data_IF_298996391801
#
_entry.id   IF_298996391801
#
_cell.length_a   1.000
_cell.length_b   1.000
_cell.length_c   1.000
_cell.angle_alpha   90.00
_cell.angle_beta   90.00
_cell.angle_gamma   90.00
#
_symmetry.space_group_name_H-M   'P 1'
#
loop_
_entity.id
_entity.type
_entity.pdbx_description
1 polymer ?
#
# COMPACT_ATOMS: atom_id res chain seq x y z
N UNK A 1 25.05 -14.54 -1.95
CA UNK A 1 24.07 -14.75 -2.08
C UNK A 1 23.88 -14.61 -3.83
N UNK A 2 22.54 -15.42 -4.01
CA UNK A 2 22.00 -15.83 -5.33
C UNK A 2 21.94 -14.91 -6.32
N UNK A 3 21.70 -13.17 -5.36
CA UNK A 3 21.00 -12.42 -5.99
C UNK A 3 21.50 -11.20 -5.29
N UNK A 4 23.29 -10.97 -4.99
CA UNK A 4 23.42 -9.53 -5.34
C UNK A 4 23.18 -8.67 -5.73
N UNK A 5 22.39 -7.89 -5.71
CA UNK A 5 22.72 -6.42 -6.89
C UNK A 5 23.68 -5.93 -6.35
N UNK A 6 24.88 -6.43 -6.92
CA UNK A 6 25.75 -5.60 -6.69
C UNK A 6 26.00 -4.14 -7.41
N UNK A 7 25.80 -2.71 -6.74
CA UNK A 7 26.41 -2.15 -7.32
C UNK A 7 28.07 -2.39 -8.29
N UNK A 8 27.54 -1.41 -9.09
CA UNK A 8 28.84 -2.34 -10.35
C UNK A 8 30.59 -2.48 -9.63
N UNK A 9 31.04 -3.65 -9.59
CA UNK A 9 31.51 -4.29 -8.46
C UNK A 9 33.19 -3.08 -8.39
N UNK A 10 33.21 -2.55 -9.47
CA UNK A 10 34.26 -1.29 -9.39
C UNK A 10 33.88 -0.10 -7.90
N UNK A 11 32.72 -0.28 -7.90
CA UNK A 11 32.35 0.92 -6.67
C UNK A 11 32.56 0.31 -5.31
N UNK A 12 32.26 -0.75 -5.29
CA UNK A 12 32.28 -1.73 -3.94
C UNK A 12 33.54 -2.42 -3.46
N UNK A 13 34.38 -2.52 -5.02
CA UNK A 13 35.87 -3.18 -4.94
C UNK A 13 36.90 -1.72 -4.55
N UNK A 14 36.39 -0.63 -4.75
CA UNK A 14 36.96 0.74 -4.41
C UNK A 14 37.10 1.23 -3.11
N UNK A 15 35.69 1.19 -2.21
CA UNK A 15 35.70 1.45 -1.16
C UNK A 15 35.73 0.25 -0.27
N UNK A 16 36.07 -0.82 -0.45
CA UNK A 16 36.72 -2.28 0.12
C UNK A 16 37.91 -1.96 0.31
N UNK A 17 38.51 -1.62 -1.00
CA UNK A 17 40.55 -0.99 -1.00
C UNK A 17 40.43 0.45 -0.33
N UNK A 18 39.64 1.28 0.61
CA UNK A 18 39.85 2.01 1.05
C UNK A 18 39.58 1.71 2.47
N UNK A 19 38.83 0.51 2.72
CA UNK A 19 38.57 0.65 3.95
C UNK A 19 39.27 -0.09 4.93
N UNK A 20 40.61 -1.15 4.13
CA UNK A 20 41.80 -1.70 4.35
C UNK A 20 42.91 -0.32 4.74
N UNK A 21 42.56 0.72 4.42
CA UNK A 21 43.75 2.23 4.75
C UNK A 21 43.71 2.62 5.67
N UNK A 22 43.13 1.30 7.50
CA UNK A 22 43.34 2.24 8.41
C UNK A 22 42.85 3.51 8.95
N UNK A 23 42.40 3.53 9.67
CA UNK A 23 42.02 5.34 10.61
C UNK A 23 40.41 5.64 10.49
N UNK A 24 40.38 7.16 10.21
CA UNK A 24 38.91 7.81 10.03
C UNK A 24 38.40 7.13 8.53
N UNK A 25 39.40 7.25 7.68
CA UNK A 25 39.08 7.63 6.10
C UNK A 25 38.19 6.14 5.92
N UNK A 26 38.81 4.91 6.59
CA UNK A 26 38.44 3.64 6.38
C UNK A 26 37.13 3.17 7.00
N UNK A 27 36.77 3.81 8.21
CA UNK A 27 35.47 4.03 8.98
C UNK A 27 34.78 4.85 8.42
N UNK A 28 34.45 5.51 7.62
CA UNK A 28 33.79 6.04 6.86
C UNK A 28 33.27 5.54 5.16
N UNK A 29 34.34 4.61 4.60
CA UNK A 29 34.03 4.10 3.83
C UNK A 29 33.34 3.13 4.08
N UNK A 30 33.70 2.30 5.43
CA UNK A 30 32.53 0.97 5.89
C UNK A 30 31.52 1.44 5.97
N UNK A 31 31.12 2.63 6.41
CA UNK A 31 29.78 3.46 7.26
C UNK A 31 29.23 3.39 5.58
N UNK A 32 29.57 4.09 4.70
CA UNK A 32 29.26 4.52 3.64
C UNK A 32 28.81 3.09 2.49
N UNK A 33 29.24 2.14 2.75
CA UNK A 33 29.13 0.50 2.16
C UNK A 33 28.00 0.15 3.16
N UNK A 34 28.07 -0.10 4.43
CA UNK A 34 27.04 0.13 5.59
C UNK A 34 25.64 0.08 4.78
N UNK A 35 25.48 1.65 4.57
CA UNK A 35 24.05 2.44 4.34
C UNK A 35 24.24 2.38 2.87
N UNK A 36 24.66 2.05 1.74
CA UNK A 36 24.76 1.93 0.50
C UNK A 36 23.76 0.37 0.78
N UNK A 37 24.30 -0.65 0.69
CA UNK A 37 23.50 -1.87 1.27
C UNK A 37 22.15 -2.04 2.04
N UNK A 38 22.10 -1.11 3.22
CA UNK A 38 21.05 -0.83 3.92
C UNK A 38 20.00 -0.19 3.53
N UNK A 39 20.42 0.80 2.26
CA UNK A 39 19.45 1.64 1.68
C UNK A 39 17.83 0.80 1.18
N UNK A 40 18.12 0.21 0.45
CA UNK A 40 17.29 -0.89 0.02
C UNK A 40 16.21 -0.89 0.65
N UNK A 41 16.53 -2.10 2.14
CA UNK A 41 15.50 -1.65 3.18
C UNK A 41 15.24 -0.70 3.82
N UNK A 42 15.34 0.67 3.76
CA UNK A 42 15.38 1.62 4.88
C UNK A 42 14.72 2.41 3.93
N UNK A 43 14.70 2.26 2.42
CA UNK A 43 14.15 3.62 1.27
C UNK A 43 12.50 3.74 1.30
N UNK A 44 11.55 2.98 1.66
CA UNK A 44 10.96 3.16 2.00
C UNK A 44 9.88 4.09 3.32
N UNK A 45 11.25 3.76 4.44
CA UNK A 45 10.65 4.65 5.84
C UNK A 45 11.28 6.26 5.28
N UNK A 46 12.73 6.39 4.73
CA UNK A 46 12.90 7.52 4.24
C UNK A 46 12.27 8.31 3.23
N UNK A 47 11.40 7.38 2.46
CA UNK A 47 10.86 7.94 1.03
C UNK A 47 9.53 8.40 1.86
N UNK A 48 8.67 7.70 2.86
CA UNK A 48 7.93 8.53 2.88
C UNK A 48 7.82 9.63 4.28
N UNK A 49 9.33 9.28 5.17
CA UNK A 49 9.53 10.81 5.69
C UNK A 49 9.64 11.79 4.74
N UNK A 50 10.54 11.68 3.55
CA UNK A 50 10.53 12.85 2.69
C UNK A 50 9.19 13.47 2.33
N UNK A 51 8.85 12.25 1.57
CA UNK A 51 7.00 12.91 1.55
C UNK A 51 6.03 13.41 2.72
N UNK A 52 6.31 13.28 4.03
CA UNK A 52 5.84 13.66 4.97
C UNK A 52 6.39 15.21 4.74
N UNK A 53 7.59 15.60 4.60
CA UNK A 53 8.08 16.81 5.16
C UNK A 53 8.16 17.43 3.74
N UNK A 54 7.52 17.23 2.74
CA UNK A 54 6.98 17.95 1.22
C UNK A 54 5.75 18.51 1.62
N UNK A 55 5.00 17.64 2.55
CA UNK A 55 3.40 18.17 2.87
C UNK A 55 3.50 19.39 3.84
N UNK A 56 4.45 19.75 4.29
CA UNK A 56 4.68 20.85 5.24
C UNK A 56 4.60 20.66 6.99
N UNK A 57 4.59 19.15 7.12
CA UNK A 57 4.72 18.79 8.41
C UNK A 57 5.70 18.24 9.04
N UNK A 58 6.84 19.46 9.37
CA UNK A 58 7.97 19.30 9.86
C UNK A 58 8.52 18.64 10.90
N UNK A 59 7.99 18.52 12.12
CA UNK A 59 7.92 17.46 13.39
C UNK A 59 7.71 15.98 12.93
N UNK A 60 6.95 15.65 12.35
CA UNK A 60 6.51 14.29 12.53
C UNK A 60 8.10 13.58 11.89
N UNK A 61 8.31 13.85 10.27
CA UNK A 61 9.23 13.38 9.70
C UNK A 61 10.40 13.57 10.97
N UNK A 62 10.96 14.40 11.46
CA UNK A 62 12.04 14.48 12.11
C UNK A 62 11.80 13.57 13.24
N UNK A 63 10.89 13.73 13.84
CA UNK A 63 10.58 12.58 14.58
C UNK A 63 10.75 11.53 14.59
N UNK A 64 10.44 10.47 13.15
CA UNK A 64 10.52 9.42 12.57
C UNK A 64 12.07 9.16 12.32
N UNK A 65 12.57 9.94 11.66
CA UNK A 65 13.87 9.56 11.33
C UNK A 65 14.81 9.78 12.56
N UNK A 66 14.60 10.53 13.83
CA UNK A 66 15.47 10.60 15.02
C UNK A 66 15.70 9.50 15.59
N UNK A 67 14.20 8.73 15.99
CA UNK A 67 13.08 7.33 16.22
C UNK A 67 14.07 6.35 15.79
N UNK A 68 13.96 6.50 14.31
CA UNK A 68 15.09 5.12 13.67
C UNK A 68 16.27 5.02 13.72
N UNK A 69 16.75 6.40 13.79
CA UNK A 69 18.24 6.36 13.81
C UNK A 69 18.72 5.76 15.29
N UNK A 70 18.29 6.28 16.00
CA UNK A 70 18.08 6.07 17.92
C UNK A 70 18.03 4.16 17.71
N UNK A 71 16.96 3.96 17.04
CA UNK A 71 16.96 2.35 17.52
C UNK A 71 17.62 1.54 16.59
N UNK A 72 17.80 2.02 15.44
CA UNK A 72 19.20 1.65 14.49
C UNK A 72 20.81 1.40 15.13
N UNK A 73 20.86 2.34 15.53
CA UNK A 73 22.15 2.64 16.75
C UNK A 73 22.56 1.91 17.77
N UNK A 74 21.11 1.70 18.39
CA UNK A 74 21.17 1.12 19.62
C UNK A 74 22.06 -0.96 19.63
N UNK A 75 21.80 -1.61 18.72
CA UNK A 75 22.44 -2.75 18.77
C UNK A 75 23.78 -2.51 18.75
N UNK A 76 24.17 -1.75 17.69
CA UNK A 76 25.84 -1.42 17.45
C UNK A 76 26.20 -0.69 18.49
N UNK A 77 25.76 0.29 19.19
CA UNK A 77 26.19 0.75 20.55
C UNK A 77 26.29 -0.21 21.73
N UNK A 78 25.44 -1.00 22.19
CA UNK A 78 25.50 -2.38 22.63
C UNK A 78 26.22 -2.87 22.87
N UNK A 79 27.18 -3.55 21.84
CA UNK A 79 27.74 -4.59 20.94
C UNK A 79 29.18 -3.83 21.13
N UNK A 80 29.51 -2.26 21.16
CA UNK A 80 31.02 -1.55 21.12
C UNK A 80 30.63 -1.89 22.66
N UNK A 81 29.88 -1.50 23.63
CA UNK A 81 30.21 -0.95 24.99
C UNK A 81 30.46 -2.30 25.50
N UNK A 82 29.46 -3.68 25.13
CA UNK A 82 29.91 -4.58 25.31
C UNK A 82 30.22 -6.09 24.66
N UNK A 83 31.87 -5.56 24.24
CA UNK A 83 32.60 -6.70 23.20
C UNK A 83 32.31 -8.16 23.92
N UNK A 84 32.27 -8.43 24.76
CA UNK A 84 32.00 -10.00 25.68
C UNK A 84 30.86 -10.45 25.26
N UNK A 85 29.55 -9.96 24.69
CA UNK A 85 28.63 -10.14 23.90
C UNK A 85 28.44 -10.93 22.50
N UNK A 86 29.51 -9.98 22.02
CA UNK A 86 29.96 -10.58 20.53
C UNK A 86 31.03 -12.31 20.79
N UNK A 87 31.99 -12.49 21.75
CA UNK A 87 32.12 -13.06 22.01
C UNK A 87 31.42 -14.68 22.33
N UNK A 88 30.58 -14.55 22.89
CA UNK A 88 29.29 -15.50 22.88
C UNK A 88 28.49 -16.03 21.89
N UNK A 89 28.18 -14.75 21.03
CA UNK A 89 27.97 -15.47 19.51
C UNK A 89 28.85 -16.50 18.80
N UNK A 90 27.75 -18.04 18.31
CA UNK A 90 28.00 -18.94 17.66
C UNK A 90 29.10 -18.60 16.71
N UNK A 91 29.94 -18.63 16.58
CA UNK A 91 31.53 -18.11 15.41
C UNK A 91 30.86 -18.84 13.96
N UNK A 92 30.13 -20.11 14.07
CA UNK A 92 29.73 -20.69 12.92
C UNK A 92 29.26 -19.85 12.12
N UNK A 93 29.56 -19.21 10.59
CA UNK A 93 28.75 -18.59 9.92
C UNK A 93 27.23 -18.92 9.02
N UNK A 94 26.77 -19.82 9.70
CA UNK A 94 25.55 -20.56 9.51
C UNK A 94 24.65 -19.65 9.42
N UNK A 95 24.29 -19.44 11.39
CA UNK A 95 23.42 -18.38 11.71
C UNK A 95 23.24 -17.47 10.72
N UNK A 96 24.26 -16.57 10.78
CA UNK A 96 24.17 -15.18 10.01
C UNK A 96 24.08 -15.14 8.44
N UNK A 97 23.84 -16.74 7.73
CA UNK A 97 23.29 -16.78 6.51
C UNK A 97 22.40 -17.29 6.38
N UNK A 98 21.53 -17.94 7.85
CA UNK A 98 20.56 -17.95 7.58
C UNK A 98 19.73 -16.75 7.66
N UNK A 99 19.93 -16.30 8.54
CA UNK A 99 19.40 -14.66 8.20
C UNK A 99 19.08 -14.14 7.31
N UNK A 100 20.45 -13.86 6.27
CA UNK A 100 19.74 -12.77 5.17
C UNK A 100 19.54 -13.82 4.21
N UNK A 101 19.31 -15.25 4.55
CA UNK A 101 17.78 -15.96 3.36
C UNK A 101 16.49 -15.92 3.53
N UNK A 102 16.70 -15.79 4.94
CA UNK A 102 14.77 -15.56 5.44
C UNK A 102 14.70 -14.14 5.49
N UNK A 103 15.51 -12.85 5.46
CA UNK A 103 15.35 -11.83 4.83
C UNK A 103 15.27 -11.72 3.56
N UNK A 104 15.99 -12.45 2.65
CA UNK A 104 15.63 -12.22 1.28
C UNK A 104 14.09 -12.63 0.54
N UNK A 105 13.85 -13.92 1.45
CA UNK A 105 12.53 -14.21 1.15
C UNK A 105 12.05 -13.22 1.67
N UNK A 106 11.35 -12.38 2.62
CA UNK A 106 10.72 -11.20 2.85
C UNK A 106 10.96 -9.90 2.21
N UNK A 107 12.38 -10.07 1.46
CA UNK A 107 12.47 -9.07 0.11
C UNK A 107 11.92 -9.26 -0.82
N UNK A 108 11.55 -10.29 -1.06
CA UNK A 108 10.87 -10.66 -3.01
C UNK A 108 9.78 -10.79 -2.50
N UNK A 109 8.97 -10.96 -1.23
CA UNK A 109 7.79 -10.83 -1.03
C UNK A 109 7.34 -9.43 -0.98
N UNK A 110 8.04 -8.37 -0.63
CA UNK A 110 7.84 -7.29 -0.35
C UNK A 110 8.04 -6.54 -2.06
N UNK A 111 8.92 -7.13 -2.56
CA UNK A 111 9.58 -6.55 -4.24
C UNK A 111 8.23 -6.48 -4.85
N UNK A 112 7.54 -7.93 -4.92
CA UNK A 112 5.78 -8.02 -5.49
C UNK A 112 4.83 -7.16 -4.92
N UNK A 113 5.22 -7.03 -3.56
CA UNK A 113 4.31 -5.87 -3.06
C UNK A 113 4.21 -4.49 -4.06
N UNK A 114 5.84 -3.90 -4.06
CA UNK A 114 5.59 -3.02 -5.25
C UNK A 114 5.10 -2.61 -6.41
N UNK A 115 5.92 -3.95 -7.04
CA UNK A 115 5.49 -4.16 -8.44
C UNK A 115 3.94 -4.22 -8.76
N UNK A 116 3.22 -4.82 -7.93
CA UNK A 116 1.65 -5.26 -7.54
C UNK A 116 0.84 -3.79 -7.50
N UNK A 117 1.57 -2.41 -6.69
CA UNK A 117 1.11 -1.05 -7.08
C UNK A 117 1.55 -0.90 -8.30
N UNK A 118 2.52 -0.91 -8.94
CA UNK A 118 3.07 0.03 -9.93
C UNK A 118 1.89 -1.05 -11.05
N UNK A 119 1.80 -2.12 -11.15
CA UNK A 119 0.71 -2.67 -12.00
C UNK A 119 -0.50 -1.97 -11.72
N UNK A 120 -1.41 -1.81 -10.92
CA UNK A 120 -2.82 -1.33 -10.60
C UNK A 120 -2.98 -0.12 -10.80
N UNK A 121 -1.28 0.70 -10.66
CA UNK A 121 -1.35 2.25 -11.31
C UNK A 121 -0.96 2.52 -12.94
N UNK A 122 -0.84 1.63 -13.40
CA UNK A 122 -0.37 1.74 -15.17
C UNK A 122 -1.64 0.86 -15.70
N UNK A 123 -2.29 -0.05 -14.44
CA UNK A 123 -3.45 -0.88 -15.37
C UNK A 123 -2.79 -2.24 -15.87
N UNK A 124 -1.70 -2.78 -15.64
CA UNK A 124 -1.23 -3.52 -16.88
C UNK A 124 -2.20 -5.62 -16.58
N UNK A 125 -2.25 -5.72 -15.22
CA UNK A 125 -3.02 -6.37 -15.20
C UNK A 125 -2.72 -7.52 -15.34
N UNK A 126 -1.39 -7.72 -14.51
CA UNK A 126 -0.12 -8.65 -14.48
C UNK A 126 -0.43 -9.49 -12.95
N UNK A 127 -0.50 -8.84 -12.28
CA UNK A 127 -0.91 -9.40 -10.40
C UNK A 127 -1.57 -8.94 -10.08
N UNK A 128 -2.88 -9.45 -10.57
CA UNK A 128 -4.29 -9.57 -9.57
C UNK A 128 -4.22 -10.31 -8.21
N UNK A 129 -5.22 -10.07 -7.76
CA UNK A 129 -4.85 -10.25 -6.65
C UNK A 129 -4.87 -12.17 -6.02
N UNK A 130 -5.07 -12.77 -7.03
CA UNK A 130 -5.25 -14.00 -6.87
C UNK A 130 -3.70 -14.22 -7.31
N UNK A 131 -3.17 -13.81 -8.40
CA UNK A 131 -1.80 -14.49 -8.60
C UNK A 131 -0.84 -13.41 -7.64
N UNK A 132 -1.12 -12.27 -7.18
CA UNK A 132 0.07 -11.78 -6.12
C UNK A 132 -0.10 -13.10 -4.84
N UNK A 133 -1.15 -13.23 -4.52
CA UNK A 133 -1.67 -14.49 -3.34
C UNK A 133 -0.93 -15.76 -3.74
N UNK A 134 -0.98 -16.44 -5.17
CA UNK A 134 -0.18 -17.18 -5.52
C UNK A 134 1.26 -17.31 -5.04
N UNK A 135 1.95 -16.25 -5.40
CA UNK A 135 3.78 -15.71 -5.44
C UNK A 135 3.92 -15.49 -4.03
N UNK A 136 3.30 -15.13 -3.45
CA UNK A 136 3.08 -14.97 -1.92
C UNK A 136 3.30 -16.38 -1.20
N UNK A 137 2.00 -17.23 -1.36
CA UNK A 137 1.99 -18.12 -0.67
C UNK A 137 2.93 -19.38 -1.14
N UNK A 138 3.83 -19.35 -2.32
CA UNK A 138 4.97 -20.16 -2.25
C UNK A 138 6.04 -19.37 -1.84
N UNK A 139 6.26 -18.46 -2.24
CA UNK A 139 7.39 -17.69 -1.22
C UNK A 139 7.47 -18.05 0.01
N UNK A 140 6.41 -17.99 1.08
CA UNK A 140 6.36 -18.28 2.33
C UNK A 140 6.42 -19.65 2.23
N UNK A 141 5.72 -20.49 1.42
CA UNK A 141 6.42 -22.03 1.76
C UNK A 141 7.15 -22.43 1.66
N UNK A 142 8.29 -21.87 0.47
CA UNK A 142 9.72 -22.28 0.58
C UNK A 142 10.34 -21.39 1.81
N UNK A 143 9.87 -20.61 2.21
CA UNK A 143 10.42 -20.32 3.89
C UNK A 143 10.75 -21.22 4.56
N UNK A 144 9.43 -21.61 4.81
CA UNK A 144 8.83 -22.65 5.58
C UNK A 144 9.80 -23.72 5.67
N UNK A 145 9.62 -24.19 4.13
CA UNK A 145 10.86 -25.56 3.86
C UNK A 145 12.61 -24.99 4.03
N UNK A 146 12.39 -24.34 3.87
CA UNK A 146 13.83 -23.57 4.48
C UNK A 146 14.35 -23.23 6.14
N UNK A 147 13.35 -23.33 6.59
CA UNK A 147 13.78 -22.83 8.17
C UNK A 147 13.68 -24.31 8.88
N UNK A 148 12.85 -25.79 7.84
CA UNK A 148 12.44 -26.83 8.45
C UNK A 148 13.97 -27.28 7.80
N UNK A 149 14.96 -26.97 7.01
CA UNK A 149 15.89 -27.28 6.93
C UNK A 149 15.65 -28.20 5.47
N UNK A 150 14.82 -28.32 4.88
CA UNK A 150 14.43 -29.35 3.63
C UNK A 150 15.26 -28.68 2.62
N UNK A 151 15.15 -27.36 2.25
CA UNK A 151 15.67 -26.44 1.33
C UNK A 151 17.04 -26.24 2.08
N UNK A 152 17.84 -25.93 1.25
CA UNK A 152 19.14 -25.32 0.70
C UNK A 152 19.76 -24.77 -0.07
N UNK A 153 21.19 -23.33 0.51
CA UNK A 153 21.69 -23.03 -0.73
C UNK A 153 23.01 -23.13 -0.66
N UNK A 154 23.36 -22.45 -1.63
CA UNK A 154 24.83 -22.80 -1.65
C UNK A 154 26.23 -22.81 -0.70
N UNK A 155 25.80 -22.12 0.03
CA UNK A 155 26.64 -21.49 1.70
C UNK A 155 26.00 -21.71 3.31
N UNK A 156 24.91 -22.81 2.78
CA UNK A 156 24.19 -22.93 4.38
C UNK A 156 24.65 -24.16 5.04
N UNK A 157 25.13 -24.09 6.12
CA UNK A 157 25.38 -25.06 6.93
C UNK A 157 24.38 -26.37 6.77
N UNK A 158 24.76 -27.52 6.93
CA UNK A 158 24.19 -28.86 7.37
C UNK A 158 22.97 -28.70 8.73
N UNK A 159 22.35 -28.43 8.13
CA UNK A 159 21.10 -28.97 9.96
C UNK A 159 20.87 -30.30 10.46
N UNK A 160 21.70 -31.07 10.77
CA UNK A 160 21.32 -32.12 11.62
C UNK A 160 20.36 -31.98 12.57
N UNK A 161 19.67 -30.94 13.01
CA UNK A 161 18.86 -31.30 14.09
C UNK A 161 17.80 -29.89 14.37
N UNK A 162 16.89 -30.12 14.34
CA UNK A 162 16.02 -28.94 14.57
C UNK A 162 15.94 -27.80 15.42
N UNK A 163 16.80 -26.79 15.68
CA UNK A 163 16.37 -26.19 17.18
C UNK A 163 14.83 -25.48 17.31
N UNK A 164 14.39 -25.65 18.40
CA UNK A 164 12.64 -24.84 19.00
C UNK A 164 12.65 -24.26 18.45
N UNK A 165 14.08 -22.78 18.00
CA UNK A 165 13.20 -21.40 17.93
C UNK A 165 13.21 -21.35 16.01
N UNK A 166 13.67 -22.76 15.74
CA UNK A 166 13.52 -22.71 13.78
C UNK A 166 12.46 -23.30 13.44
N UNK A 167 11.98 -24.68 14.56
CA UNK A 167 10.66 -25.23 14.40
C UNK A 167 9.59 -23.73 15.06
N UNK A 168 9.56 -23.21 15.81
CA UNK A 168 8.44 -22.19 16.23
C UNK A 168 8.07 -21.33 15.14
N UNK A 169 9.37 -21.13 14.41
CA UNK A 169 9.57 -19.45 13.23
C UNK A 169 8.53 -20.89 12.13
N UNK A 170 8.93 -21.84 11.97
CA UNK A 170 8.60 -22.59 10.71
C UNK A 170 7.05 -22.72 10.86
N UNK A 171 6.32 -22.97 12.05
CA UNK A 171 5.27 -22.74 12.48
C UNK A 171 4.36 -21.62 12.41
N UNK A 172 5.07 -20.75 12.44
CA UNK A 172 4.05 -19.21 12.13
C UNK A 172 4.50 -19.13 10.93
N UNK A 173 5.32 -19.42 10.34
CA UNK A 173 5.30 -19.19 8.83
C UNK A 173 4.28 -19.76 7.77
N UNK A 174 4.10 -21.05 8.35
CA UNK A 174 3.13 -22.30 7.66
C UNK A 174 1.79 -21.65 8.22
N UNK A 175 1.40 -21.40 9.60
CA UNK A 175 0.59 -20.87 9.68
C UNK A 175 -0.29 -19.75 8.99
N UNK A 176 0.76 -18.57 8.67
CA UNK A 176 0.91 -17.33 8.16
C UNK A 176 0.16 -17.89 6.36
N UNK A 177 1.02 -19.29 5.63
CA UNK A 177 0.50 -19.88 4.45
C UNK A 177 -0.71 -20.28 4.61
N UNK A 178 -1.09 -20.64 5.64
CA UNK A 178 -2.80 -21.20 5.65
C UNK A 178 -3.82 -20.02 5.99
N UNK A 179 -3.13 -19.52 6.28
CA UNK A 179 -4.49 -18.25 6.43
C UNK A 179 -4.56 -17.24 5.70
N UNK A 180 -3.45 -17.36 4.10
CA UNK A 180 -3.40 -16.35 2.86
C UNK A 180 -4.46 -17.51 2.18
N UNK A 181 -4.40 -18.83 2.55
CA UNK A 181 -5.37 -19.75 1.12
C UNK A 181 -6.34 -19.47 1.02
N UNK A 182 -7.62 -19.02 2.22
CA UNK A 182 -8.75 -18.72 1.69
C UNK A 182 -8.78 -17.53 0.96
N UNK A 183 -7.14 -16.83 1.18
CA UNK A 183 -7.82 -15.04 0.21
C UNK A 183 -7.77 -15.80 -1.53
N UNK A 184 -6.97 -16.85 -1.91
CA UNK A 184 -7.34 -17.09 -3.27
C UNK A 184 -8.90 -17.21 -3.62
N UNK A 185 -9.89 -17.67 -2.76
CA UNK A 185 -11.57 -17.47 -3.51
C UNK A 185 -12.11 -16.43 -2.40
N UNK A 186 -11.21 -15.41 -2.62
CA UNK A 186 -12.36 -14.06 -2.33
C UNK A 186 -12.60 -14.22 -0.64
N UNK A 187 -11.68 -14.33 0.15
CA UNK A 187 -11.50 -14.42 1.65
C UNK A 187 -10.97 -12.59 1.90
N UNK A 188 -11.62 -11.76 2.41
CA UNK A 188 -11.12 -10.47 2.86
C UNK A 188 -10.15 -9.96 3.42
N UNK A 189 -9.01 -11.21 4.11
CA UNK A 189 -7.35 -11.12 4.73
C UNK A 189 -7.38 -9.82 5.91
N UNK A 190 -8.80 -9.71 6.49
CA UNK A 190 -8.95 -8.10 7.27
C UNK A 190 -7.01 -7.77 7.73
N UNK A 191 -6.41 -9.12 8.39
CA UNK A 191 -4.77 -8.87 8.99
C UNK A 191 -4.00 -8.48 7.85
N UNK A 192 -4.12 -9.07 6.57
CA UNK A 192 -3.02 -8.29 5.37
C UNK A 192 -3.85 -7.37 4.25
N UNK A 193 -5.02 -6.77 4.71
CA UNK A 193 -5.40 -5.85 3.81
C UNK A 193 -4.80 -4.96 3.30
N UNK A 194 -3.87 -4.27 4.19
CA UNK A 194 -3.51 -3.10 3.66
C UNK A 194 -1.79 -3.56 2.40
N UNK A 195 -1.58 -4.89 2.49
CA UNK A 195 -0.71 -5.31 1.85
C UNK A 195 -0.77 -6.06 0.56
N UNK A 196 -2.63 -6.37 0.43
CA UNK A 196 -2.48 -7.27 -1.17
C UNK A 196 -3.35 -6.46 -1.68
N UNK A 197 -3.50 -6.80 -2.75
CA UNK A 197 -4.04 -5.65 -3.92
C UNK A 197 -5.62 -5.74 -3.68
N UNK A 198 -6.41 -4.70 -3.57
CA UNK A 198 -7.71 -4.79 -3.97
C UNK A 198 -8.53 -6.37 -4.33
N UNK A 199 -9.81 -6.27 -3.47
CA UNK A 199 -10.90 -7.48 -4.07
C UNK A 199 -11.43 -7.22 -5.50
N UNK A 200 -11.52 -6.40 -5.79
CA UNK A 200 -11.79 -5.82 -7.18
C UNK A 200 -11.31 -6.65 -8.45
N UNK A 201 -9.89 -6.30 -8.29
CA UNK A 201 -8.97 -7.18 -8.82
C UNK A 201 -8.77 -9.18 -9.17
N UNK A 202 -9.64 -9.62 -8.43
CA UNK A 202 -9.87 -10.95 -8.20
C UNK A 202 -11.01 -10.95 -9.26
N UNK A 203 -10.70 -12.25 -10.05
CA UNK A 203 -11.09 -12.83 -10.80
C UNK A 203 -12.61 -14.16 -10.75
N UNK A 204 -12.36 -14.25 -9.44
CA UNK A 204 -13.26 -15.05 -8.88
C UNK A 204 -13.89 -15.17 -7.16
N UNK A 205 -14.87 -14.86 -7.07
CA UNK A 205 -14.96 -14.83 -5.41
C UNK A 205 -16.26 -16.12 -5.02
N UNK A 206 -15.57 -16.69 -4.02
CA UNK A 206 -16.64 -17.71 -3.95
C UNK A 206 -18.02 -17.39 -2.62
N UNK A 207 -19.25 -17.68 -3.56
CA UNK A 207 -20.31 -16.63 -2.26
C UNK A 207 -20.81 -15.62 -2.82
N UNK A 208 -20.60 -15.12 -3.83
CA UNK A 208 -21.00 -13.64 -4.29
C UNK A 208 -21.61 -14.56 -5.80
N UNK A 209 -22.57 -14.77 -5.87
CA UNK A 209 -23.48 -15.14 -7.15
C UNK A 209 -22.93 -14.04 -7.93
N UNK A 210 -22.11 -14.50 -9.30
CA UNK A 210 -22.44 -13.47 -10.33
C UNK A 210 -23.91 -12.91 -10.83
N UNK A 211 -23.70 -11.76 -10.42
CA UNK A 211 -24.95 -10.96 -11.07
C UNK A 211 -25.36 -11.26 -12.80
N UNK A 212 -26.57 -11.97 -13.03
CA UNK A 212 -26.62 -12.59 -14.50
C UNK A 212 -25.57 -11.96 -15.56
N UNK A 213 -24.50 -12.47 -16.09
CA UNK A 213 -23.84 -11.96 -16.84
C UNK A 213 -24.52 -12.24 -18.18
N UNK A 214 -24.98 -11.45 -18.81
CA UNK A 214 -25.43 -11.42 -20.02
C UNK A 214 -24.22 -10.74 -21.10
N UNK A 215 -23.32 -11.75 -21.23
CA UNK A 215 -22.45 -10.86 -22.19
C UNK A 215 -22.00 -11.94 -23.38
N UNK A 216 -21.53 -11.51 -24.54
CA UNK A 216 -21.28 -11.97 -25.76
C UNK A 216 -19.78 -12.89 -25.45
N UNK A 217 -19.41 -13.15 -26.65
CA UNK A 217 -18.27 -14.37 -26.79
C UNK A 217 -16.62 -13.53 -25.72
N UNK A 218 -17.01 -12.28 -25.57
CA UNK A 218 -15.10 -11.70 -25.58
C UNK A 218 -14.64 -11.72 -24.27
N UNK A 219 -14.87 -11.86 -22.97
CA UNK A 219 -14.06 -11.99 -21.83
C UNK A 219 -15.33 -11.10 -20.87
N UNK A 220 -14.92 -11.08 -19.60
CA UNK A 220 -15.83 -10.68 -18.44
C UNK A 220 -16.04 -9.38 -18.49
N UNK A 221 -17.14 -9.23 -19.08
CA UNK A 221 -18.21 -7.64 -19.25
C UNK A 221 -18.89 -7.44 -18.29
N UNK A 222 -18.79 -6.59 -17.42
CA UNK A 222 -19.84 -6.18 -15.76
C UNK A 222 -20.92 -5.59 -16.75
N UNK A 223 -21.97 -6.28 -16.71
CA UNK A 223 -23.15 -5.84 -16.75
C UNK A 223 -23.38 -5.13 -16.05
N UNK A 224 -23.93 -3.82 -15.78
CA UNK A 224 -24.77 -2.81 -15.13
C UNK A 224 -25.93 -2.39 -16.15
N UNK A 225 -27.01 -3.19 -15.77
CA UNK A 225 -27.85 -3.12 -16.32
C UNK A 225 -28.57 -1.39 -15.84
N UNK A 226 -28.67 -0.91 -16.85
CA UNK A 226 -29.27 0.81 -16.54
C UNK A 226 -28.16 1.87 -15.72
N UNK A 227 -27.12 1.75 -15.88
CA UNK A 227 -26.01 2.90 -15.39
C UNK A 227 -25.61 3.34 -16.89
N UNK A 228 -25.49 4.81 -17.04
CA UNK A 228 -25.15 5.33 -18.03
C UNK A 228 -23.32 5.46 -17.50
N UNK A 229 -22.30 4.92 -18.55
CA UNK A 229 -21.16 4.31 -18.85
C UNK A 229 -20.22 5.22 -17.80
N UNK A 230 -19.79 5.44 -16.66
CA UNK A 230 -19.24 5.82 -15.92
C UNK A 230 -18.13 6.19 -16.20
N UNK A 231 -16.98 7.60 -16.28
CA UNK A 231 -16.16 7.99 -16.68
C UNK A 231 -15.05 6.69 -16.40
N UNK A 232 -13.93 6.82 -16.60
CA UNK A 232 -12.78 5.55 -16.05
C UNK A 232 -13.50 4.45 -15.36
N UNK A 233 -14.73 3.91 -15.34
CA UNK A 233 -15.35 2.76 -14.51
C UNK A 233 -15.10 1.51 -15.76
N UNK A 234 -14.35 1.20 -16.60
CA UNK A 234 -13.59 1.04 -17.06
C UNK A 234 -12.74 -0.10 -16.62
N UNK A 235 -11.71 0.80 -15.60
CA UNK A 235 -10.09 0.49 -15.09
C UNK A 235 -10.45 0.76 -13.80
N UNK A 236 -11.22 1.36 -13.52
CA UNK A 236 -11.23 2.09 -11.88
C UNK A 236 -12.58 1.50 -11.45
N UNK A 237 -12.32 1.48 -9.74
CA UNK A 237 -13.14 0.36 -9.43
C UNK A 237 -13.91 0.78 -7.85
N UNK A 238 -14.46 0.93 -7.17
CA UNK A 238 -15.18 1.30 -5.89
C UNK A 238 -14.99 -0.57 -5.04
N UNK A 239 -14.81 -0.07 -3.49
CA UNK A 239 -14.95 -1.14 -2.59
C UNK A 239 -16.56 -1.45 -2.38
N UNK A 240 -16.31 -3.10 -2.38
CA UNK A 240 -17.65 -3.39 -1.48
C UNK A 240 -18.76 -2.80 -2.43
N UNK A 241 -18.69 -2.93 -3.80
CA UNK A 241 -19.69 -2.66 -4.91
C UNK A 241 -20.57 -1.34 -4.79
N UNK A 242 -20.01 -0.29 -3.74
CA UNK A 242 -20.29 0.80 -3.65
C UNK A 242 -20.21 1.78 -4.92
N UNK A 243 -21.45 1.92 -5.55
CA UNK A 243 -22.06 3.05 -6.83
C UNK A 243 -21.03 4.32 -6.52
N UNK A 244 -20.41 4.71 -7.69
CA UNK A 244 -19.52 6.14 -7.86
C UNK A 244 -19.08 6.75 -8.99
N UNK A 245 -18.37 7.56 -8.49
CA UNK A 245 -18.02 8.24 -9.87
C UNK A 245 -16.06 8.37 -9.40
N UNK A 246 -15.61 8.76 -10.85
CA UNK A 246 -14.04 8.32 -10.83
C UNK A 246 -13.55 10.08 -11.55
N UNK A 247 -14.58 10.80 -11.73
CA UNK A 247 -14.36 12.18 -12.52
C UNK A 247 -15.01 13.00 -12.08
N UNK A 248 -14.20 14.08 -11.60
CA UNK A 248 -14.83 15.27 -10.26
C UNK A 248 -16.33 15.97 -11.13
N UNK A 249 -16.09 16.30 -12.07
CA UNK A 249 -17.29 16.90 -13.07
C UNK A 249 -18.46 16.43 -12.72
N UNK A 250 -17.96 14.73 -13.33
CA UNK A 250 -19.41 13.99 -13.60
C UNK A 250 -19.84 13.95 -12.05
N UNK A 251 -19.33 13.58 -11.17
CA UNK A 251 -19.83 13.82 -10.08
C UNK A 251 -20.58 14.78 -9.08
N UNK A 252 -20.09 16.01 -9.48
CA UNK A 252 -20.70 16.94 -9.12
C UNK A 252 -22.15 17.34 -10.10
N UNK A 253 -22.06 16.79 -11.18
CA UNK A 253 -23.13 17.20 -11.80
C UNK A 253 -24.37 15.98 -11.72
N UNK A 254 -23.79 14.54 -11.08
CA UNK A 254 -24.68 13.84 -10.64
C UNK A 254 -25.32 14.19 -9.29
N UNK A 255 -24.88 14.74 -8.56
CA UNK A 255 -24.93 15.30 -7.03
C UNK A 255 -25.50 16.36 -6.96
N UNK A 256 -25.66 17.33 -8.42
CA UNK A 256 -26.64 18.48 -8.14
C UNK A 256 -28.32 18.30 -9.13
N UNK A 257 -28.26 17.14 -9.91
CA UNK A 257 -29.30 16.18 -10.65
C UNK A 257 -30.07 15.74 -9.55
N UNK A 258 -29.21 14.81 -8.64
CA UNK A 258 -30.14 13.96 -7.65
C UNK A 258 -30.55 14.64 -6.00
N UNK A 259 -29.86 15.68 -6.05
CA UNK A 259 -29.82 16.87 -4.91
C UNK A 259 -29.75 16.16 -3.63
N UNK A 260 -28.42 14.90 -3.82
CA UNK A 260 -27.43 14.75 -3.39
C UNK A 260 -26.12 15.57 -2.63
N UNK A 261 -25.35 15.35 -1.20
CA UNK A 261 -24.00 15.78 -0.83
C UNK A 261 -23.59 14.86 -1.59
N UNK A 262 -22.05 15.37 -1.87
CA UNK A 262 -20.94 14.19 -2.48
C UNK A 262 -19.85 13.75 -1.30
N UNK A 263 -19.78 12.07 -1.48
CA UNK A 263 -19.23 11.75 -1.03
C UNK A 263 -18.00 11.53 -1.32
N UNK A 264 -16.73 12.48 -1.26
CA UNK A 264 -15.55 12.28 -1.71
C UNK A 264 -14.37 11.63 -0.97
N UNK A 265 -13.58 10.30 -1.94
CA UNK A 265 -12.98 9.57 -0.87
C UNK A 265 -11.40 9.69 -1.60
N UNK A 266 -10.92 10.67 -1.00
CA UNK A 266 -9.12 10.46 -1.77
C UNK A 266 -8.32 9.66 -0.75
N UNK A 267 -8.05 8.66 -2.18
CA UNK A 267 -7.26 7.07 -2.34
C UNK A 267 -6.30 7.21 -3.37
N UNK A 268 -5.77 5.96 -3.26
CA UNK A 268 -4.98 5.26 -4.14
C UNK A 268 -4.62 3.70 -4.33
N UNK A 269 -3.83 3.15 -5.04
CA UNK A 269 -3.61 1.67 -5.24
C UNK A 269 -2.50 1.60 -4.19
N UNK A 270 -1.68 2.63 -4.30
CA UNK A 270 -0.76 2.85 -3.26
C UNK A 270 -1.02 2.27 -1.81
N UNK A 271 -1.89 3.21 -1.86
CA UNK A 271 -2.33 3.66 -0.12
C UNK A 271 -2.57 2.19 0.60
N UNK A 272 -2.00 1.74 2.11
CA UNK A 272 -2.64 0.94 2.82
C UNK A 272 -3.20 0.95 3.47
N UNK A 273 -3.53 2.36 3.99
CA UNK A 273 -4.57 3.09 5.08
C UNK A 273 -5.86 3.16 4.68
N UNK A 274 -5.84 3.06 3.14
CA UNK A 274 -7.03 3.11 2.35
C UNK A 274 -7.31 1.84 2.26
N UNK A 275 -6.81 1.02 2.10
CA UNK A 275 -7.08 -0.71 1.62
C UNK A 275 -7.86 -1.36 2.88
N UNK A 276 -7.17 -0.97 4.53
CA UNK A 276 -7.81 -0.74 5.80
C UNK A 276 -8.74 -0.13 5.85
N UNK A 277 -8.63 1.04 5.61
CA UNK A 277 -10.18 1.81 5.96
C UNK A 277 -11.53 0.75 5.19
N UNK A 278 -10.75 0.46 3.49
CA UNK A 278 -12.03 -0.07 3.10
C UNK A 278 -12.48 -1.78 3.57
N UNK A 279 -11.40 -2.11 4.21
CA UNK A 279 -12.03 -3.70 4.46
C UNK A 279 -12.25 -3.32 5.70
N UNK A 280 -12.16 -2.44 7.21
CA UNK A 280 -12.43 -2.55 8.39
C UNK A 280 -13.73 -1.71 8.61
N UNK A 281 -14.32 -0.34 7.82
CA UNK A 281 -14.97 0.70 8.17
C UNK A 281 -15.86 0.66 7.11
N UNK A 282 -15.25 1.10 5.30
CA UNK A 282 -15.98 0.65 4.12
C UNK A 282 -17.07 -0.42 4.14
N UNK A 283 -16.27 -1.51 4.26
CA UNK A 283 -17.41 -2.74 4.53
C UNK A 283 -18.37 -2.75 5.62
N UNK A 284 -18.67 -1.90 6.32
CA UNK A 284 -19.91 -1.98 7.50
C UNK A 284 -20.94 -1.73 6.88
N UNK A 285 -22.38 -2.72 6.77
CA UNK A 285 -23.15 -2.50 6.38
C UNK A 285 -24.50 -1.03 6.40
N UNK A 286 -23.92 -0.81 7.46
CA UNK A 286 -24.02 0.64 7.84
C UNK A 286 -23.75 1.64 6.80
N UNK A 287 -22.31 1.77 7.17
CA UNK A 287 -21.45 2.78 6.21
C UNK A 287 -22.10 2.62 4.68
N UNK A 288 -22.32 1.36 4.04
CA UNK A 288 -22.37 1.11 2.63
C UNK A 288 -23.96 1.83 2.79
N UNK A 289 -25.11 1.34 3.25
CA UNK A 289 -26.44 2.05 3.49
C UNK A 289 -26.63 3.49 3.19
N UNK A 290 -26.09 4.24 3.96
CA UNK A 290 -25.69 5.40 4.04
C UNK A 290 -25.15 6.13 2.63
N UNK A 291 -23.95 5.47 2.53
CA UNK A 291 -23.05 6.28 1.12
C UNK A 291 -24.27 5.40 0.05
N UNK A 292 -25.03 4.80 0.49
CA UNK A 292 -25.79 4.43 -1.21
C UNK A 292 -27.17 5.25 -1.35
N UNK A 293 -27.43 5.57 0.07
CA UNK A 293 -29.20 6.17 0.15
C UNK A 293 -28.90 7.36 0.14
N UNK A 294 -28.03 8.40 0.80
CA UNK A 294 -27.78 9.53 1.03
C UNK A 294 -26.73 10.35 0.23
N UNK A 295 -25.82 9.78 -0.17
CA UNK A 295 -24.76 10.29 -1.04
C UNK A 295 -24.49 10.11 -2.62
N UNK A 296 -23.88 10.65 -3.17
CA UNK A 296 -23.27 10.87 -4.46
C UNK A 296 -21.71 11.03 -4.16
N UNK A 297 -21.21 9.21 -4.46
CA UNK A 297 -19.57 8.80 -4.12
C UNK A 297 -18.93 9.19 -4.87
N UNK A 298 -17.79 9.93 -5.21
CA UNK A 298 -16.78 10.36 -5.80
C UNK A 298 -15.35 9.36 -5.49
N UNK A 299 -14.32 8.62 -5.97
CA UNK A 299 -13.04 8.58 -5.63
C UNK A 299 -12.14 8.99 -6.63
N UNK A 300 -11.38 9.70 -5.86
CA UNK A 300 -9.86 10.72 -6.10
C UNK A 300 -8.48 9.64 -6.13
N UNK A 301 -8.55 8.71 -6.76
CA UNK A 301 -7.13 8.18 -7.07
C UNK A 301 -6.44 9.14 -7.42
N UNK A 302 -5.13 9.36 -6.42
CA UNK A 302 -4.33 10.38 -6.85
C UNK A 302 -2.65 9.98 -7.12
N UNK A 303 -3.11 8.53 -7.35
CA UNK A 303 -1.56 7.68 -7.28
C UNK A 303 -1.55 7.39 -9.20
N UNK A 304 -2.79 7.46 -9.35
CA UNK A 304 -2.96 6.81 -10.88
C UNK A 304 -2.14 7.32 -11.81
N UNK A 305 -1.85 6.72 -13.39
CA UNK A 305 -1.02 6.68 -13.72
C UNK A 305 -1.69 6.99 -15.60
N UNK A 306 -2.88 6.41 -15.59
CA UNK A 306 -3.66 6.51 -16.77
C UNK A 306 -3.94 8.11 -17.16
N UNK A 307 -3.77 7.96 -18.13
CA UNK A 307 -3.85 9.28 -19.18
C UNK A 307 -5.79 9.76 -18.94
N UNK A 308 -6.31 10.90 -18.49
CA UNK A 308 -7.51 11.54 -18.78
C UNK A 308 -7.97 11.92 -20.24
N UNK A 309 -9.03 11.86 -20.39
CA UNK A 309 -9.63 12.34 -21.47
C UNK A 309 -8.83 13.71 -22.13
N UNK A 310 -8.89 14.43 -22.86
CA UNK A 310 -8.53 15.60 -23.41
C UNK A 310 -9.30 16.76 -22.87
N UNK A 311 -10.67 16.89 -22.78
CA UNK A 311 -11.94 17.48 -21.87
C UNK A 311 -11.60 17.90 -20.30
N UNK A 312 -10.56 16.70 -19.73
CA UNK A 312 -10.76 16.73 -18.35
C UNK A 312 -9.31 17.42 -17.72
N UNK A 313 -8.56 17.85 -18.75
CA UNK A 313 -7.54 17.87 -18.63
C UNK A 313 -7.36 19.42 -17.79
N UNK A 314 -6.95 19.22 -16.46
CA UNK A 314 -6.65 20.72 -15.58
C UNK A 314 -5.23 21.44 -16.01
N UNK A 315 -5.52 23.10 -16.23
CA UNK A 315 -4.28 23.81 -16.24
C UNK A 315 -4.25 24.81 -15.03
N UNK A 316 -2.89 24.56 -14.17
CA UNK A 316 -2.88 24.82 -12.73
C UNK A 316 -2.95 26.50 -12.79
N UNK A 317 -3.19 27.41 -12.09
CA UNK A 317 -2.54 28.49 -12.15
C UNK A 317 -0.94 28.72 -12.34
N UNK A 318 -0.23 28.24 -12.31
CA UNK A 318 1.23 27.92 -12.82
C UNK A 318 1.65 28.02 -14.31
N UNK A 319 0.32 27.71 -15.04
CA UNK A 319 0.37 27.33 -16.25
C UNK A 319 0.38 25.84 -16.79
N UNK A 320 0.58 24.91 -15.92
CA UNK A 320 0.96 23.41 -16.34
C UNK A 320 0.03 22.85 -16.54
N UNK A 321 -0.58 22.75 -17.77
CA UNK A 321 -1.21 21.32 -18.17
C UNK A 321 -0.98 19.46 -17.29
N UNK A 322 -1.77 19.73 -16.47
CA UNK A 322 -2.27 18.37 -15.68
C UNK A 322 -2.90 17.22 -16.74
N UNK A 323 -2.23 15.84 -17.56
CA UNK A 323 -2.97 15.21 -18.03
C UNK A 323 -3.17 13.24 -17.56
N UNK A 324 -2.71 13.29 -16.50
CA UNK A 324 -2.86 12.00 -15.62
C UNK A 324 -3.86 12.30 -14.97
N UNK A 325 -4.38 11.21 -14.61
CA UNK A 325 -6.14 10.83 -13.64
C UNK A 325 -5.30 11.26 -12.31
N UNK A 326 -4.69 10.76 -11.78
CA UNK A 326 -3.89 11.23 -10.52
C UNK A 326 -3.83 12.38 -10.10
N UNK A 327 -2.35 12.67 -11.11
CA UNK A 327 -2.47 14.27 -10.69
C UNK A 327 -3.44 15.35 -11.17
N UNK A 328 -4.25 15.14 -11.72
CA UNK A 328 -5.55 15.76 -11.80
C UNK A 328 -6.39 15.92 -9.92
N UNK A 329 -6.37 14.50 -9.72
CA UNK A 329 -7.28 14.09 -8.39
C UNK A 329 -6.51 15.12 -7.59
N UNK A 330 -5.06 14.87 -7.34
CA UNK A 330 -4.33 14.96 -6.59
C UNK A 330 -4.57 16.93 -6.10
N UNK A 331 -4.62 17.38 -7.22
CA UNK A 331 -4.90 19.31 -7.63
C UNK A 331 -6.11 19.05 -7.27
N UNK A 332 -6.93 18.85 -7.40
CA UNK A 332 -8.46 18.57 -7.35
C UNK A 332 -8.44 18.78 -5.59
N UNK A 333 -8.15 17.91 -4.58
CA UNK A 333 -8.16 17.64 -3.58
C UNK A 333 -7.40 18.67 -3.05
N UNK A 334 -6.04 19.13 -3.38
CA UNK A 334 -5.43 19.94 -2.73
C UNK A 334 -5.67 21.48 -2.89
N UNK A 335 -6.58 21.44 -3.93
CA UNK A 335 -6.79 23.32 -4.77
C UNK A 335 -8.25 23.22 -3.32
N UNK A 336 -9.00 22.06 -3.60
CA UNK A 336 -10.71 22.43 -3.23
C UNK A 336 -10.47 21.92 -1.52
N UNK A 337 -9.89 21.70 -1.16
CA UNK A 337 -10.22 20.80 0.68
C UNK A 337 -8.85 21.30 1.20
N UNK A 338 -8.11 21.62 0.86
CA UNK A 338 -6.43 21.53 1.24
C UNK A 338 -5.99 20.53 1.60
N UNK A 339 -6.48 19.63 0.88
CA UNK A 339 -5.63 17.99 1.36
C UNK A 339 -4.72 16.86 0.32
N UNK A 340 -3.46 17.06 0.63
CA UNK A 340 -2.44 16.52 -0.08
C UNK A 340 -2.24 14.86 0.61
N UNK A 341 -2.88 14.58 1.11
CA UNK A 341 -2.43 13.04 2.23
C UNK A 341 -3.66 12.40 1.68
N UNK A 342 -3.64 10.70 1.86
CA UNK A 342 -4.39 9.88 1.73
C UNK A 342 -4.52 8.99 3.17
N UNK A 343 -5.52 8.12 3.31
CA UNK A 343 -7.23 8.59 2.88
C UNK A 343 -7.69 9.80 3.67
N UNK A 344 -8.60 10.41 2.76
CA UNK A 344 -8.98 11.66 3.42
C UNK A 344 -10.52 11.68 2.70
N UNK A 345 -11.63 11.65 3.88
CA UNK A 345 -12.70 11.61 2.99
C UNK A 345 -13.67 12.82 3.69
N UNK A 346 -14.05 13.58 2.47
CA UNK A 346 -14.53 14.66 2.58
C UNK A 346 -16.22 15.01 2.34
N UNK A 347 -17.04 15.29 2.94
CA UNK A 347 -18.50 15.81 2.69
C UNK A 347 -18.37 16.93 1.91
N UNK A 348 -18.87 17.17 0.71
CA UNK A 348 -19.21 17.83 0.17
C UNK A 348 -20.78 18.73 -0.35
N UNK A 349 -21.17 19.95 -0.74
CA UNK A 349 -22.28 20.28 -1.14
C UNK A 349 -22.12 19.84 -2.59
N UNK A 350 -23.09 20.06 -4.21
CA UNK A 350 -23.37 19.89 -5.14
C UNK A 350 -22.67 21.37 -5.69
N UNK A 351 -22.56 22.03 -4.98
CA UNK A 351 -21.18 23.28 -5.70
C UNK A 351 -19.57 22.61 -5.61
N UNK A 352 -19.53 21.17 -4.63
CA UNK A 352 -18.11 21.21 -4.48
C UNK A 352 -17.70 21.84 -3.33
N UNK A 353 -18.38 22.34 -2.54
CA UNK A 353 -17.58 23.34 -1.04
C UNK A 353 -17.78 22.22 0.05
N UNK A 354 -17.05 22.11 0.98
CA UNK A 354 -17.09 21.04 2.21
C UNK A 354 -17.98 21.42 2.97
N UNK A 355 -18.25 20.56 3.58
CA UNK A 355 -19.72 20.78 4.88
C UNK A 355 -18.99 20.57 6.14
N UNK A 356 -18.02 19.80 6.10
CA UNK A 356 -16.83 19.30 7.17
C UNK A 356 -15.87 19.50 7.19
N UNK A 357 -15.07 19.36 8.28
CA UNK A 357 -13.56 18.76 7.74
C UNK A 357 -13.24 17.65 7.42
N UNK A 358 -12.39 17.45 6.82
CA UNK A 358 -11.73 16.21 6.33
C UNK A 358 -11.26 15.70 6.90
N UNK A 359 -11.74 13.96 7.14
CA UNK A 359 -11.62 12.82 8.05
C UNK A 359 -10.81 12.29 7.29
N UNK A 360 -9.44 12.06 7.96
CA UNK A 360 -8.69 11.01 7.30
C UNK A 360 -8.60 9.74 7.94
N UNK A 361 -7.34 9.19 8.52
CA UNK A 361 -7.60 7.69 8.74
C UNK A 361 -7.58 7.45 9.96
N UNK A 362 -9.15 6.52 10.05
CA UNK A 362 -9.88 6.36 11.82
C UNK A 362 -10.74 5.16 11.65
N UNK A 363 -10.19 3.99 12.09
CA UNK A 363 -10.74 3.06 11.87
C UNK A 363 -11.68 2.73 13.05
N UNK A 364 -12.61 3.70 13.26
CA UNK A 364 -13.45 3.34 14.44
C UNK A 364 -15.27 3.89 13.29
N UNK A 365 -15.68 2.51 13.06
CA UNK A 365 -16.98 1.94 12.14
C UNK A 365 -17.85 3.47 12.79
N UNK A 366 -17.90 4.00 14.51
CA UNK A 366 -19.41 4.47 14.83
C UNK A 366 -18.91 5.85 14.71
N UNK A 367 -17.97 6.95 15.06
CA UNK A 367 -17.32 7.87 14.63
C UNK A 367 -17.46 8.16 13.06
N UNK A 368 -17.30 6.76 11.85
CA UNK A 368 -16.98 6.74 10.59
C UNK A 368 -19.16 7.47 10.27
N UNK A 369 -19.69 6.87 10.75
CA UNK A 369 -21.23 6.53 10.95
C UNK A 369 -21.89 8.20 11.53
N UNK A 370 -21.09 8.30 12.31
CA UNK A 370 -21.65 9.92 12.77
C UNK A 370 -21.36 10.90 11.76
N UNK A 371 -20.17 10.82 11.53
CA UNK A 371 -19.29 11.74 10.24
C UNK A 371 -20.60 11.81 9.40
N UNK A 372 -20.73 11.09 8.41
CA UNK A 372 -21.71 10.75 7.28
C UNK A 372 -23.20 11.02 8.06
N UNK A 373 -23.69 11.16 8.83
CA UNK A 373 -25.08 11.75 9.40
C UNK A 373 -24.84 12.98 9.57
N UNK A 374 -24.00 13.33 9.66
CA UNK A 374 -23.61 15.21 10.34
C UNK A 374 -23.30 15.58 9.15
N UNK A 375 -23.13 15.11 8.30
CA UNK A 375 -22.53 14.92 6.72
C UNK A 375 -23.97 15.73 6.45
N UNK A 376 -25.38 14.77 6.16
CA UNK A 376 -26.06 14.54 5.72
C UNK A 376 -26.94 15.87 6.30
N UNK A 377 -26.81 16.16 7.38
CA UNK A 377 -28.05 16.94 8.31
C UNK A 377 -27.25 18.45 7.76
N UNK A 378 -25.58 18.76 7.57
CA UNK A 378 -25.20 19.86 7.20
C UNK A 378 -25.68 20.07 5.85
N UNK A 379 -25.76 19.29 4.75
CA UNK A 379 -26.30 19.56 3.67
C UNK A 379 -27.91 19.97 3.58
N UNK A 380 -28.70 19.25 4.47
CA UNK A 380 -30.28 19.16 4.80
C UNK A 380 -30.52 21.13 5.59
N UNK A 381 -29.36 21.41 6.15
CA UNK A 381 -29.63 22.46 6.87
C UNK A 381 -29.36 23.71 5.97
N UNK A 382 -27.91 23.75 5.36
CA UNK A 382 -27.98 24.58 3.57
C UNK A 382 -28.91 24.65 2.67
N UNK A 383 -29.49 23.60 2.45
CA UNK A 383 -30.30 23.69 1.08
C UNK A 383 -31.80 23.63 1.52
N UNK A 384 -32.42 23.77 2.83
CA UNK A 384 -33.46 23.91 3.08
C UNK A 384 -33.41 25.47 3.82
N UNK A 385 -34.43 26.32 3.39
CA UNK A 385 -34.41 28.17 3.59
C UNK A 385 -35.21 28.15 4.83
#
# INVERSE_FOLDING_TARGET
GAFEITFPGWMVNKSDRNADRGGLLGVFFMALTLVLVSFSCTGPIVGSAIIGATAGDFWAPILTMLVFSITFALPFTLFAMFPSLLKNLPKSGGWLNSVKVVLGFIEVALGFKFLSVADQTYHWGLLDREVYLAIWIVTFALLGFYLLGKLRFAHDSEVKTLSVGRLALAIVDFAFVVYMIPGMWGAPLKALSGYLPPLQTQDFILGQSPLPVIGGADGPTSIRVGAAQVKYGDFLSMPHGITGYFEWNEALAAARAAGKPLFVDVTGHGCVNCREMEQKVLSDERVQQILRDDYIVVALYTDDKARAAGEDWVTTEGGTTLKEIGRINSYIARKRFNVNAQPNYIVADAAGAALLPPRGYDLSVEGFVDFLERGVAAYKARTQP
#
